data_IF_253951645462
#
_entry.id   IF_253951645462
#
_cell.length_a   1.000
_cell.length_b   1.000
_cell.length_c   1.000
_cell.angle_alpha   90.00
_cell.angle_beta   90.00
_cell.angle_gamma   90.00
#
_symmetry.space_group_name_H-M   'P 1'
#
loop_
_entity.id
_entity.type
_entity.pdbx_description
1 polymer ?
#
# COMPACT_ATOMS: atom_id res chain seq x y z
N UNK A 1 -43.57 16.35 48.01
CA UNK A 1 -44.19 14.76 48.32
C UNK A 1 -42.92 13.98 47.33
N UNK A 2 -41.36 13.72 47.80
CA UNK A 2 -41.30 12.28 48.64
C UNK A 2 -42.28 11.23 47.73
N UNK A 3 -42.46 10.04 47.34
CA UNK A 3 -40.89 8.96 47.64
C UNK A 3 -40.07 8.53 46.70
N UNK A 4 -38.97 8.30 47.09
CA UNK A 4 -37.91 7.07 46.49
C UNK A 4 -38.16 5.81 47.22
N UNK A 5 -38.28 4.86 45.93
CA UNK A 5 -38.25 3.46 46.16
C UNK A 5 -37.03 2.69 45.96
N UNK A 6 -35.80 2.71 46.19
CA UNK A 6 -34.81 2.38 46.54
C UNK A 6 -34.91 0.14 45.97
N UNK A 7 -34.18 -0.47 45.59
CA UNK A 7 -34.20 -1.44 44.92
C UNK A 7 -32.64 -1.88 45.30
N UNK A 8 -32.70 -1.88 46.38
CA UNK A 8 -30.78 -3.10 46.72
C UNK A 8 -30.75 -4.11 45.81
N UNK A 9 -29.65 -3.96 44.74
CA UNK A 9 -29.03 -5.08 43.70
C UNK A 9 -27.91 -5.70 44.74
N UNK A 10 -28.54 -6.88 45.40
CA UNK A 10 -27.70 -7.57 46.42
C UNK A 10 -26.71 -7.95 45.69
N UNK A 11 -25.35 -7.56 45.64
CA UNK A 11 -23.81 -8.37 45.86
C UNK A 11 -24.05 -9.54 46.59
N UNK A 12 -23.73 -10.75 45.20
CA UNK A 12 -23.37 -11.91 45.72
C UNK A 12 -21.98 -11.68 45.51
N UNK A 13 -20.68 -12.04 46.40
CA UNK A 13 -19.38 -12.42 45.95
C UNK A 13 -19.76 -14.36 45.77
N UNK A 14 -18.87 -14.44 44.95
CA UNK A 14 -18.53 -15.94 44.45
C UNK A 14 -17.26 -15.83 44.91
N UNK A 15 -16.51 -15.33 46.11
CA UNK A 15 -14.89 -15.90 46.09
C UNK A 15 -14.36 -16.93 45.04
N UNK A 16 -13.81 -16.49 44.07
CA UNK A 16 -12.55 -17.87 43.82
C UNK A 16 -11.52 -17.53 44.26
N UNK A 17 -10.74 -17.77 45.45
CA UNK A 17 -9.20 -18.35 45.74
C UNK A 17 -8.76 -19.11 45.14
N UNK A 18 -8.08 -19.30 44.24
CA UNK A 18 -6.47 -20.04 44.00
C UNK A 18 -6.33 -21.45 44.12
N UNK A 19 -6.46 -22.22 42.69
CA UNK A 19 -5.26 -23.00 42.99
C UNK A 19 -5.74 -23.84 41.79
N UNK A 20 -5.22 -23.53 40.59
CA UNK A 20 -5.14 -24.50 39.34
C UNK A 20 -3.55 -23.59 38.39
N UNK A 21 -2.62 -23.52 38.86
CA UNK A 21 -1.52 -23.48 38.35
C UNK A 21 -1.16 -24.46 37.76
N UNK A 22 -0.42 -25.33 36.79
CA UNK A 22 0.16 -26.69 36.12
C UNK A 22 -0.37 -26.90 35.18
N UNK A 23 -0.43 -27.41 34.43
CA UNK A 23 -0.61 -27.98 33.15
C UNK A 23 -1.93 -27.31 31.82
N UNK A 24 -1.80 -25.85 31.70
CA UNK A 24 -2.00 -25.70 30.75
C UNK A 24 -1.11 -26.06 29.62
N UNK A 25 -1.11 -26.70 28.32
CA UNK A 25 -0.15 -26.61 27.82
C UNK A 25 0.15 -25.62 26.86
N UNK A 26 0.94 -24.44 26.72
CA UNK A 26 0.66 -23.47 25.56
C UNK A 26 0.46 -24.34 24.50
N UNK A 27 -0.68 -23.88 23.91
CA UNK A 27 -1.10 -24.12 22.86
C UNK A 27 -0.66 -23.13 21.93
N UNK A 28 0.61 -22.86 21.86
CA UNK A 28 1.29 -21.71 20.51
C UNK A 28 0.72 -22.69 19.89
N UNK A 29 -0.82 -21.82 19.25
CA UNK A 29 -1.52 -21.98 18.01
C UNK A 29 -0.59 -21.26 17.31
N UNK A 30 0.39 -22.37 16.52
CA UNK A 30 1.15 -22.36 15.55
C UNK A 30 0.30 -22.02 14.03
N UNK A 31 -0.11 -20.47 13.92
CA UNK A 31 -0.42 -20.47 12.73
C UNK A 31 0.36 -21.31 11.62
N UNK A 32 -0.46 -22.11 10.86
CA UNK A 32 0.18 -22.54 9.64
C UNK A 32 0.27 -22.01 8.74
N UNK A 33 1.42 -20.85 8.47
CA UNK A 33 2.13 -20.52 7.45
C UNK A 33 1.45 -21.05 6.06
N UNK A 34 0.57 -20.52 5.48
CA UNK A 34 0.23 -20.83 4.43
C UNK A 34 1.52 -21.62 3.24
N UNK A 35 1.51 -22.45 2.57
CA UNK A 35 2.18 -22.65 1.69
C UNK A 35 1.96 -22.18 0.43
N UNK A 36 2.80 -21.09 0.36
CA UNK A 36 3.21 -20.30 -0.95
C UNK A 36 3.39 -20.61 -2.40
N UNK A 37 2.43 -21.24 -3.45
CA UNK A 37 3.26 -21.14 -3.96
C UNK A 37 3.38 -20.58 -5.29
N UNK A 38 4.90 -20.50 -5.56
CA UNK A 38 5.31 -19.36 -6.58
C UNK A 38 5.24 -19.19 -8.07
N UNK A 39 4.69 -20.07 -8.31
CA UNK A 39 4.14 -19.85 -9.68
C UNK A 39 2.63 -19.43 -9.70
N UNK A 40 2.02 -19.84 -8.85
CA UNK A 40 0.51 -19.54 -8.64
C UNK A 40 0.95 -17.77 -8.40
N UNK A 41 1.90 -17.09 -7.35
CA UNK A 41 1.76 -16.30 -7.03
C UNK A 41 2.34 -14.84 -8.30
N UNK A 42 2.86 -15.84 -9.43
CA UNK A 42 3.88 -15.09 -10.12
C UNK A 42 2.85 -14.81 -11.67
N UNK A 43 1.45 -15.65 -11.11
CA UNK A 43 0.70 -15.64 -12.14
C UNK A 43 -0.09 -14.08 -13.06
N UNK A 44 0.25 -13.73 -13.75
CA UNK A 44 -0.78 -12.57 -14.26
C UNK A 44 -2.32 -12.37 -14.07
N UNK A 45 -2.61 -11.78 -13.31
CA UNK A 45 -4.22 -11.36 -13.18
C UNK A 45 -4.73 -10.42 -13.38
N UNK A 46 -6.51 -10.50 -14.33
CA UNK A 46 -6.76 -9.12 -15.18
C UNK A 46 -7.94 -8.57 -14.16
N UNK A 47 -7.49 -7.77 -14.02
CA UNK A 47 -9.30 -6.93 -13.10
C UNK A 47 -9.56 -5.69 -13.75
N UNK A 48 -10.55 -5.58 -13.92
CA UNK A 48 -11.46 -4.88 -14.50
C UNK A 48 -12.59 -3.75 -13.87
N UNK A 49 -12.16 -2.47 -13.74
CA UNK A 49 -12.78 -1.63 -12.81
C UNK A 49 -13.37 -0.64 -13.82
N UNK A 50 -14.59 0.22 -13.43
CA UNK A 50 -15.13 0.98 -14.67
C UNK A 50 -14.91 1.01 -15.97
N UNK A 51 -14.97 -0.10 -16.55
CA UNK A 51 -14.63 -0.40 -17.77
C UNK A 51 -13.09 -0.68 -17.97
N UNK A 52 -12.26 -0.04 -17.27
CA UNK A 52 -10.96 -0.16 -17.06
C UNK A 52 -10.29 -1.98 -17.17
N UNK A 53 -9.00 -2.40 -17.99
CA UNK A 53 -8.54 -3.08 -17.64
C UNK A 53 -7.20 -2.98 -17.23
N UNK A 54 -6.71 -3.98 -16.25
CA UNK A 54 -5.97 -3.71 -15.38
C UNK A 54 -4.87 -5.47 -15.17
N UNK A 55 -3.57 -5.18 -15.69
CA UNK A 55 -2.78 -6.79 -15.64
C UNK A 55 -1.92 -6.46 -14.81
N UNK A 56 -1.67 -7.34 -13.86
CA UNK A 56 -0.46 -7.66 -12.78
C UNK A 56 -0.26 -8.31 -12.39
N UNK A 57 0.94 -9.29 -11.61
CA UNK A 57 0.96 -10.45 -11.21
C UNK A 57 0.01 -10.48 -9.79
N UNK A 58 -0.14 -11.38 -9.33
CA UNK A 58 -1.53 -11.74 -8.54
C UNK A 58 -0.11 -11.59 -6.90
N UNK A 59 0.74 -12.04 -7.23
CA UNK A 59 1.65 -11.51 -5.91
C UNK A 59 1.37 -9.73 -5.69
N UNK A 60 1.84 -9.02 -6.24
CA UNK A 60 1.37 -7.68 -6.29
C UNK A 60 -0.46 -7.35 -5.63
N UNK A 61 -0.79 -7.82 -5.56
CA UNK A 61 -2.07 -7.35 -5.23
C UNK A 61 -2.18 -8.37 -3.67
N UNK A 62 -1.96 -6.55 -2.78
CA UNK A 62 -2.47 -6.58 -1.60
C UNK A 62 -3.78 -6.94 -1.21
N UNK A 63 -3.97 -8.23 -0.04
CA UNK A 63 -5.34 -9.26 0.01
C UNK A 63 -6.36 -7.82 0.09
N UNK A 64 -7.49 -8.30 -1.23
CA UNK A 64 -8.70 -7.54 -1.24
C UNK A 64 -9.31 -7.14 0.36
N UNK A 65 -9.82 -6.40 0.63
CA UNK A 65 -10.27 -5.56 1.90
C UNK A 65 -11.32 -6.76 2.71
N UNK A 66 -11.64 -7.66 2.03
CA UNK A 66 -12.55 -8.51 1.92
C UNK A 66 -12.27 -10.02 2.95
N UNK A 67 -11.26 -10.45 3.31
CA UNK A 67 -10.80 -11.59 4.17
C UNK A 67 -10.48 -11.21 5.97
N UNK A 68 -11.72 -10.94 6.32
CA UNK A 68 -12.71 -11.35 7.34
C UNK A 68 -13.76 -12.03 7.55
N UNK A 69 -14.02 -13.11 6.92
CA UNK A 69 -14.32 -14.66 7.36
C UNK A 69 -15.83 -14.38 7.52
N UNK A 70 -16.34 -13.74 6.72
CA UNK A 70 -17.95 -13.53 6.70
C UNK A 70 -18.37 -13.96 5.02
N UNK A 71 -18.83 -15.21 5.21
CA UNK A 71 -19.39 -15.82 4.16
C UNK A 71 -19.71 -15.11 2.75
N UNK A 72 -19.19 -15.30 1.63
CA UNK A 72 -19.59 -15.40 0.15
C UNK A 72 -21.39 -15.26 -0.07
N UNK A 73 -21.75 -14.27 0.63
CA UNK A 73 -23.33 -13.56 0.57
C UNK A 73 -23.45 -12.66 0.49
N UNK A 74 -23.37 -11.76 -1.33
CA UNK A 74 -24.39 -10.56 -1.82
C UNK A 74 -23.42 -9.69 -1.34
N UNK A 75 -22.49 -9.13 -0.88
CA UNK A 75 -21.56 -7.67 -0.99
C UNK A 75 -21.23 -7.39 -2.70
N UNK A 76 -22.16 -6.37 -2.79
CA UNK A 76 -21.48 -5.59 -4.33
C UNK A 76 -20.43 -5.68 -4.69
N UNK A 77 -19.83 -5.77 -6.01
CA UNK A 77 -18.66 -5.77 -6.42
C UNK A 77 -17.60 -4.53 -6.21
N UNK A 78 -17.14 -4.74 -5.41
CA UNK A 78 -16.08 -3.78 -4.14
C UNK A 78 -15.13 -3.18 -5.93
N UNK A 79 -15.70 -2.16 -6.57
CA UNK A 79 -15.14 -1.06 -7.27
C UNK A 79 -13.83 -1.06 -6.98
N UNK A 80 -13.01 -1.50 -6.95
CA UNK A 80 -11.34 -1.20 -6.69
C UNK A 80 -10.56 -2.71 -6.38
N UNK A 81 -9.18 -2.16 -5.76
CA UNK A 81 -7.94 -3.42 -5.65
C UNK A 81 -6.98 -2.12 -5.00
N UNK A 82 -5.91 -2.82 -4.21
CA UNK A 82 -4.59 -2.18 -3.55
C UNK A 82 -3.34 -3.19 -4.78
N UNK A 83 -3.19 -2.32 -5.17
CA UNK A 83 -1.48 -3.06 -5.53
C UNK A 83 -0.08 -2.59 -4.36
N UNK A 84 0.40 -3.59 -4.17
CA UNK A 84 1.76 -3.39 -3.08
C UNK A 84 3.03 -3.18 -4.22
N UNK A 85 3.77 -2.52 -3.93
CA UNK A 85 5.34 -2.12 -4.18
C UNK A 85 5.73 -2.58 -3.10
N UNK A 86 6.78 -3.79 -3.40
CA UNK A 86 7.65 -4.17 -2.18
C UNK A 86 8.54 -5.18 -2.80
N UNK A 87 9.60 -5.59 -2.47
CA UNK A 87 10.76 -6.11 -2.78
C UNK A 87 10.64 -7.41 -1.79
N UNK A 88 10.06 -8.58 -2.66
CA UNK A 88 9.73 -10.03 -2.30
C UNK A 88 10.45 -10.28 -1.14
N UNK A 89 10.62 -11.32 -0.39
CA UNK A 89 11.55 -11.78 0.54
C UNK A 89 12.89 -10.51 0.90
N UNK A 90 12.46 -9.21 1.50
CA UNK A 90 12.74 -8.74 2.11
C UNK A 90 12.57 -8.42 3.86
N UNK A 91 11.63 -9.09 4.00
CA UNK A 91 11.33 -8.72 5.60
C UNK A 91 10.47 -9.63 5.50
N UNK A 92 10.77 -10.76 6.55
CA UNK A 92 10.63 -12.15 7.21
C UNK A 92 9.49 -12.46 6.48
N UNK A 93 8.85 -12.52 5.31
CA UNK A 93 8.22 -13.24 4.54
C UNK A 93 8.94 -14.07 3.90
N UNK A 94 8.36 -15.42 3.70
CA UNK A 94 8.82 -16.85 3.48
C UNK A 94 10.12 -16.34 2.43
N UNK A 95 11.33 -16.89 2.66
CA UNK A 95 12.35 -16.97 1.38
C UNK A 95 11.82 -17.81 0.19
N UNK A 96 11.16 -18.42 0.60
CA UNK A 96 10.18 -19.06 -0.97
C UNK A 96 9.55 -17.51 -2.06
N UNK A 97 9.64 -16.59 -1.27
CA UNK A 97 8.99 -15.36 -1.70
C UNK A 97 10.07 -14.93 -3.22
N UNK A 98 11.23 -15.39 -2.66
CA UNK A 98 12.24 -15.20 -4.03
C UNK A 98 12.44 -15.85 -5.52
N UNK A 99 11.70 -17.21 -5.02
CA UNK A 99 11.62 -17.67 -6.53
C UNK A 99 10.22 -17.24 -7.36
N UNK A 100 9.89 -16.27 -6.55
CA UNK A 100 8.50 -15.64 -7.61
C UNK A 100 9.43 -14.97 -8.25
N UNK A 101 10.25 -14.34 -8.22
CA UNK A 101 11.19 -12.98 -8.96
C UNK A 101 11.29 -13.68 -10.89
N UNK A 102 12.17 -14.75 -11.07
CA UNK A 102 12.17 -15.26 -12.25
C UNK A 102 10.90 -15.34 -12.98
N UNK A 103 9.81 -16.05 -12.05
CA UNK A 103 9.03 -16.04 -12.98
C UNK A 103 7.79 -15.16 -12.69
N UNK A 104 8.02 -13.65 -12.94
CA UNK A 104 7.26 -12.59 -12.99
C UNK A 104 6.64 -12.29 -14.70
N UNK A 105 6.37 -12.23 -14.82
CA UNK A 105 6.11 -11.82 -16.52
C UNK A 105 6.02 -9.95 -17.12
N UNK A 106 5.88 -9.65 -16.23
CA UNK A 106 5.81 -7.99 -16.13
C UNK A 106 6.94 -7.46 -15.63
N UNK A 107 7.84 -6.35 -16.61
CA UNK A 107 8.94 -6.46 -16.05
C UNK A 107 9.08 -5.08 -15.17
N UNK A 108 8.44 -4.32 -14.35
CA UNK A 108 7.98 -3.64 -14.12
C UNK A 108 8.19 -4.07 -12.19
N UNK A 109 7.73 -5.58 -12.01
CA UNK A 109 6.86 -6.15 -11.45
C UNK A 109 8.74 -7.23 -11.11
N UNK A 110 9.05 -7.27 -11.85
CA UNK A 110 10.40 -8.08 -11.93
C UNK A 110 11.73 -7.28 -11.54
N UNK A 111 11.58 -5.92 -11.67
CA UNK A 111 12.71 -4.68 -11.29
C UNK A 111 12.32 -4.99 -9.77
N UNK A 112 11.18 -4.31 -9.41
CA UNK A 112 11.01 -4.33 -7.94
C UNK A 112 11.72 -5.64 -7.23
N UNK A 113 11.20 -6.66 -7.78
CA UNK A 113 11.44 -7.91 -7.10
C UNK A 113 12.94 -8.31 -6.95
N UNK A 114 13.78 -7.78 -7.88
CA UNK A 114 15.08 -8.34 -7.99
C UNK A 114 15.97 -7.10 -7.26
N UNK A 115 15.44 -5.71 -7.09
CA UNK A 115 16.38 -4.82 -6.32
C UNK A 115 15.37 -3.82 -5.73
N UNK A 116 15.20 -3.52 -3.99
CA UNK A 116 14.86 -2.62 -3.62
C UNK A 116 15.50 -0.98 -3.90
N UNK A 117 16.80 -0.83 -4.78
CA UNK A 117 16.95 0.60 -5.08
C UNK A 117 16.77 0.97 -6.91
N UNK A 118 15.80 0.06 -7.59
CA UNK A 118 15.54 0.39 -8.42
C UNK A 118 14.84 1.50 -8.65
N UNK A 119 14.85 2.63 -10.07
CA UNK A 119 14.04 3.96 -9.54
C UNK A 119 12.83 3.68 -9.32
N UNK A 120 11.76 2.86 -9.87
CA UNK A 120 10.51 2.43 -9.68
C UNK A 120 10.26 2.35 -8.34
N UNK A 121 10.99 1.25 -7.73
CA UNK A 121 10.20 1.44 -6.00
C UNK A 121 10.89 2.56 -5.16
N UNK A 122 11.84 3.43 -5.69
CA UNK A 122 12.27 4.37 -5.01
C UNK A 122 11.35 5.61 -5.02
N UNK A 123 10.64 5.63 -6.56
CA UNK A 123 9.38 6.73 -6.77
C UNK A 123 8.28 6.37 -6.38
N UNK A 124 7.74 5.31 -6.45
CA UNK A 124 6.39 4.51 -5.70
C UNK A 124 6.13 5.24 -4.52
N UNK A 125 4.33 5.08 -3.99
CA UNK A 125 3.77 4.89 -3.05
C UNK A 125 4.14 3.37 -2.61
N UNK A 126 4.72 2.63 -1.31
CA UNK A 126 4.65 1.46 -0.74
C UNK A 126 3.18 0.52 -1.13
N UNK A 127 2.24 1.16 -1.38
CA UNK A 127 1.00 1.05 -1.52
C UNK A 127 -0.25 1.72 -2.69
N UNK A 128 -0.54 1.60 -3.30
CA UNK A 128 -1.69 2.22 -4.04
C UNK A 128 -2.88 1.45 -4.48
N UNK A 129 -4.08 1.98 -4.00
CA UNK A 129 -5.34 1.82 -4.06
C UNK A 129 -6.08 2.28 -5.11
N UNK A 130 -6.75 1.33 -6.02
CA UNK A 130 -7.21 1.89 -7.25
C UNK A 130 -8.22 1.77 -7.22
N UNK A 131 -9.57 3.01 -7.18
CA UNK A 131 -11.24 2.63 -6.98
C UNK A 131 -11.70 3.49 -7.73
N UNK A 132 -13.07 3.38 -7.69
CA UNK A 132 -14.22 4.15 -7.92
C UNK A 132 -14.45 5.21 -7.39
N UNK A 133 -14.70 6.64 -7.00
CA UNK A 133 -14.56 7.65 -6.20
C UNK A 133 -16.05 7.24 -5.22
N UNK A 134 -17.01 6.24 -5.55
CA UNK A 134 -18.29 6.14 -5.07
C UNK A 134 -17.50 5.02 -3.54
N UNK A 135 -16.87 4.55 -4.17
CA UNK A 135 -16.11 3.00 -3.38
C UNK A 135 -15.17 3.51 -2.13
N UNK A 136 -15.08 4.84 -1.73
CA UNK A 136 -14.03 5.06 -0.89
C UNK A 136 -15.07 4.94 0.57
N UNK A 137 -16.50 4.78 0.33
CA UNK A 137 -16.84 4.12 1.62
C UNK A 137 -16.43 2.77 2.09
N UNK A 138 -15.51 1.89 1.76
CA UNK A 138 -14.93 0.73 2.19
C UNK A 138 -13.95 1.77 3.42
N UNK A 139 -13.89 2.67 3.74
CA UNK A 139 -12.90 3.10 4.17
C UNK A 139 -13.72 3.81 5.48
N UNK A 140 -14.56 3.57 5.68
CA UNK A 140 -15.87 4.23 6.47
C UNK A 140 -15.86 3.21 8.24
N UNK A 141 -15.06 2.27 7.85
CA UNK A 141 -14.83 1.36 9.40
C UNK A 141 -13.40 1.21 9.77
N UNK A 142 -12.45 1.97 9.32
CA UNK A 142 -10.83 1.37 9.43
C UNK A 142 -10.79 3.03 10.27
N UNK A 143 -10.76 2.50 11.39
CA UNK A 143 -10.57 3.48 12.63
C UNK A 143 -8.67 3.62 12.42
N UNK A 144 -8.15 4.98 12.56
CA UNK A 144 -7.00 5.44 12.28
C UNK A 144 -6.40 5.55 13.99
N UNK A 145 -5.38 5.02 14.19
CA UNK A 145 -4.98 5.16 15.73
C UNK A 145 -4.92 6.18 16.49
N UNK A 146 -5.66 6.73 17.37
CA UNK A 146 -5.27 7.43 18.44
C UNK A 146 -6.12 8.74 17.98
N UNK A 147 -6.36 8.90 16.23
CA UNK A 147 -6.88 10.54 16.31
C UNK A 147 -8.54 10.04 16.46
N UNK A 148 -9.26 8.91 16.73
CA UNK A 148 -10.40 9.03 16.82
C UNK A 148 -11.39 9.15 15.38
N UNK A 149 -10.78 9.58 14.00
CA UNK A 149 -11.32 9.66 12.98
C UNK A 149 -10.76 7.74 12.55
N UNK A 150 -12.09 7.68 11.01
CA UNK A 150 -11.44 6.95 10.30
C UNK A 150 -10.44 7.58 9.15
N UNK A 151 -10.23 6.17 8.21
CA UNK A 151 -9.48 6.83 7.29
C UNK A 151 -10.29 7.28 6.27
N UNK A 152 -11.90 7.24 5.93
CA UNK A 152 -12.71 8.13 5.45
C UNK A 152 -12.91 9.22 6.01
N UNK A 153 -12.85 9.80 6.83
CA UNK A 153 -12.93 10.83 7.57
C UNK A 153 -11.86 11.68 6.79
N UNK A 154 -10.29 11.14 6.44
CA UNK A 154 -9.44 11.75 5.69
C UNK A 154 -9.59 11.70 4.21
N UNK A 155 -9.67 10.83 3.50
CA UNK A 155 -10.42 10.52 1.84
C UNK A 155 -10.92 11.09 1.62
N UNK A 156 -12.14 11.44 2.44
CA UNK A 156 -12.84 12.41 1.58
C UNK A 156 -12.97 13.83 1.72
N UNK A 157 -12.06 14.13 2.43
CA UNK A 157 -11.38 15.31 2.20
C UNK A 157 -10.38 15.87 1.26
N UNK A 158 -9.86 14.72 0.33
CA UNK A 158 -8.69 14.61 -0.45
C UNK A 158 -9.80 15.64 -1.91
N UNK A 159 -9.10 16.32 -2.54
CA UNK A 159 -9.31 17.06 -3.78
C UNK A 159 -8.74 16.15 -5.22
N UNK A 160 -9.85 15.17 -5.97
CA UNK A 160 -8.89 14.43 -6.76
C UNK A 160 -9.59 15.23 -7.82
N UNK A 161 -8.12 15.59 -8.61
CA UNK A 161 -7.32 16.36 -9.79
C UNK A 161 -6.85 15.69 -10.60
N UNK A 162 -6.90 16.08 -11.91
CA UNK A 162 -6.17 14.45 -12.38
C UNK A 162 -4.62 15.78 -13.07
N UNK A 163 -4.10 16.93 -12.37
CA UNK A 163 -3.34 17.43 -12.85
C UNK A 163 -2.35 17.31 -11.95
N UNK A 164 -3.24 17.44 -10.43
CA UNK A 164 -2.06 17.46 -9.36
C UNK A 164 -3.01 16.73 -8.20
N UNK A 165 -1.80 15.77 -7.80
CA UNK A 165 -2.25 15.10 -6.40
C UNK A 165 -2.53 16.10 -5.55
N UNK A 166 -3.56 15.97 -4.47
CA UNK A 166 -4.26 16.62 -3.32
C UNK A 166 -3.92 15.42 -2.13
N UNK A 167 -3.57 16.07 -0.47
CA UNK A 167 -3.35 15.50 0.38
C UNK A 167 -4.59 16.10 1.62
N UNK A 168 -4.43 15.06 2.48
CA UNK A 168 -5.52 14.90 3.58
C UNK A 168 -4.71 14.54 4.49
N UNK A 169 -5.23 15.11 5.73
CA UNK A 169 -3.83 14.09 7.18
C UNK A 169 -5.49 14.51 7.88
N UNK A 170 -5.42 13.15 9.39
CA UNK A 170 -6.13 13.36 10.56
C UNK A 170 -5.97 14.36 10.65
N UNK A 171 -6.61 14.86 12.47
CA UNK A 171 -6.22 15.16 13.57
C UNK A 171 -5.12 14.47 14.00
N UNK A 172 -4.17 15.65 14.51
CA UNK A 172 -3.16 14.67 15.87
C UNK A 172 -3.85 14.19 16.86
N UNK A 173 -3.16 13.12 17.14
CA UNK A 173 -3.19 12.15 17.87
C UNK A 173 -2.42 12.59 19.00
N UNK A 174 -3.11 12.08 20.34
CA UNK A 174 -2.09 12.19 21.72
C UNK A 174 -0.89 12.55 21.81
N UNK A 175 -0.04 11.84 20.60
CA UNK A 175 1.48 11.86 20.69
C UNK A 175 2.01 12.80 19.53
N UNK A 176 0.84 13.65 19.23
CA UNK A 176 0.75 14.66 17.70
C UNK A 176 1.00 14.46 16.98
N UNK A 177 0.92 12.55 16.20
CA UNK A 177 1.06 12.24 15.09
C UNK A 177 -0.28 12.33 14.10
N UNK A 178 -0.10 12.57 13.02
CA UNK A 178 -1.44 12.55 11.80
C UNK A 178 -0.95 11.31 10.79
N UNK A 179 -2.28 10.74 10.37
CA UNK A 179 -1.99 10.22 9.66
C UNK A 179 -2.54 10.67 8.04
N UNK A 180 -1.50 10.63 7.34
CA UNK A 180 -1.71 11.87 5.83
C UNK A 180 -1.77 10.36 4.50
N UNK A 181 -2.95 10.57 4.07
CA UNK A 181 -3.30 10.29 2.81
C UNK A 181 -3.29 11.08 1.41
N UNK A 182 -2.95 10.29 0.22
CA UNK A 182 -2.41 11.52 -0.79
C UNK A 182 -3.42 11.18 -1.82
N UNK A 183 -4.01 11.75 -3.21
CA UNK A 183 -4.58 11.03 -3.89
C UNK A 183 -4.75 11.80 -5.43
N UNK A 184 -4.80 11.39 -6.12
CA UNK A 184 -5.13 11.99 -7.90
C UNK A 184 -6.12 11.41 -8.54
N UNK A 185 -6.78 11.94 -9.48
CA UNK A 185 -7.24 11.36 -10.14
C UNK A 185 -6.99 11.20 -11.09
N UNK A 186 -7.69 9.90 -12.47
CA UNK A 186 -7.01 8.77 -13.13
C UNK A 186 -7.68 9.16 -14.41
N UNK A 187 -7.30 8.28 -15.42
CA UNK A 187 -8.19 8.37 -16.34
C UNK A 187 -9.22 7.50 -16.39
N UNK A 188 -10.52 7.99 -17.17
CA UNK A 188 -11.83 7.42 -16.87
C UNK A 188 -12.33 7.25 -15.30
N UNK A 189 -12.21 8.48 -14.80
CA UNK A 189 -12.97 8.79 -13.29
C UNK A 189 -12.38 7.71 -12.13
N UNK A 190 -11.48 7.09 -12.35
CA UNK A 190 -11.33 6.53 -11.46
C UNK A 190 -10.10 7.11 -10.41
N UNK A 191 -9.64 6.79 -9.23
CA UNK A 191 -8.82 7.13 -8.36
C UNK A 191 -7.68 6.49 -7.76
N UNK A 192 -6.23 7.29 -7.52
CA UNK A 192 -5.10 6.28 -7.12
C UNK A 192 -4.96 7.25 -5.54
N UNK A 193 -5.42 6.13 -4.65
CA UNK A 193 -5.18 6.73 -2.92
C UNK A 193 -4.12 5.86 -2.62
N UNK A 194 -2.58 6.52 -1.66
CA UNK A 194 -1.94 6.22 -1.14
C UNK A 194 -1.45 7.11 0.35
N UNK A 195 -0.98 6.30 1.65
CA UNK A 195 -0.51 7.06 2.51
C UNK A 195 0.97 7.68 2.31
N UNK A 196 0.60 8.67 2.92
CA UNK A 196 1.29 9.97 2.72
C UNK A 196 2.17 10.56 4.37
N UNK A 197 3.72 10.70 3.76
CA UNK A 197 4.17 11.03 5.18
C UNK A 197 3.43 12.41 5.79
N UNK A 198 3.32 12.55 6.98
CA UNK A 198 3.12 13.38 7.87
C UNK A 198 3.71 14.97 7.34
N UNK A 199 5.10 14.89 7.42
CA UNK A 199 5.64 15.91 6.76
C UNK A 199 6.04 16.04 5.80
N UNK A 200 5.72 15.76 4.59
CA UNK A 200 6.39 15.78 3.16
C UNK A 200 7.69 17.09 3.33
N UNK A 201 8.97 16.56 3.05
CA UNK A 201 10.09 17.28 3.66
C UNK A 201 10.51 18.21 1.85
N UNK A 202 9.50 17.53 1.34
CA UNK A 202 9.69 18.61 -0.32
C UNK A 202 8.51 18.90 -0.86
N UNK A 203 7.71 20.37 -1.06
CA UNK A 203 6.66 20.54 -1.52
C UNK A 203 6.23 20.45 -2.24
N UNK A 204 6.86 19.30 -3.49
CA UNK A 204 6.37 19.52 -4.41
C UNK A 204 6.29 17.32 -4.63
N UNK A 205 5.92 16.58 -3.29
CA UNK A 205 6.78 15.22 -3.35
C UNK A 205 5.36 14.67 -3.80
N UNK A 206 3.92 15.41 -3.31
CA UNK A 206 2.85 14.79 -3.70
C UNK A 206 2.38 15.18 -5.36
N UNK A 207 2.76 16.32 -5.46
CA UNK A 207 2.76 16.36 -7.25
C UNK A 207 3.23 15.35 -8.06
N UNK A 208 5.13 15.18 -7.60
CA UNK A 208 5.73 14.11 -8.30
C UNK A 208 5.28 12.62 -7.90
N UNK A 209 4.76 12.52 -6.57
CA UNK A 209 4.24 11.22 -6.58
C UNK A 209 2.67 11.33 -7.55
N UNK A 210 2.27 12.05 -7.43
CA UNK A 210 1.02 11.96 -8.15
C UNK A 210 1.38 11.83 -10.10
N UNK A 211 2.23 12.09 -10.62
CA UNK A 211 2.71 12.13 -11.43
C UNK A 211 3.25 10.57 -11.69
N UNK A 212 3.91 10.07 -10.96
CA UNK A 212 4.24 8.52 -11.19
C UNK A 212 3.70 7.51 -10.76
N UNK A 213 2.29 7.68 -10.45
CA UNK A 213 1.92 6.55 -10.25
C UNK A 213 0.19 7.07 -11.18
N UNK A 214 0.61 8.15 -12.17
CA UNK A 214 -0.37 8.22 -13.27
C UNK A 214 0.03 7.01 -14.13
N UNK A 215 1.58 7.73 -14.21
CA UNK A 215 2.54 6.57 -15.17
C UNK A 215 2.37 4.96 -15.00
N UNK A 216 2.70 5.05 -13.66
CA UNK A 216 2.76 3.45 -13.62
C UNK A 216 1.40 2.38 -13.49
N UNK A 217 0.15 3.58 -12.94
CA UNK A 217 -1.33 2.31 -13.81
C UNK A 217 -1.33 2.38 -15.60
N UNK A 218 -1.16 3.58 -16.27
CA UNK A 218 -0.84 3.72 -17.57
C UNK A 218 0.17 3.13 -18.05
N UNK A 219 0.82 2.53 -17.82
CA UNK A 219 2.59 2.15 -18.84
C UNK A 219 2.74 0.92 -17.62
N UNK A 220 2.38 0.83 -16.79
CA UNK A 220 3.18 -0.68 -15.73
C UNK A 220 1.87 -1.85 -15.81
N UNK A 221 0.99 -0.82 -15.15
CA UNK A 221 -0.37 -2.62 -14.90
C UNK A 221 -1.59 -2.15 -16.00
N UNK A 222 -1.64 -1.19 -17.11
CA UNK A 222 -2.31 -1.00 -18.11
C UNK A 222 -2.13 -2.18 -18.96
N UNK A 223 -3.36 -2.54 -19.89
CA UNK A 223 -3.49 -3.51 -21.26
C UNK A 223 -2.25 -3.59 -21.99
N UNK A 224 -0.97 -2.74 -21.93
CA UNK A 224 -0.01 -3.03 -22.26
C UNK A 224 1.09 -2.20 -21.54
N UNK A 225 2.49 -3.45 -21.30
CA UNK A 225 3.40 -2.23 -20.78
C UNK A 225 3.81 -1.70 -21.38
N UNK A 226 4.86 -0.30 -20.97
CA UNK A 226 5.79 0.06 -21.70
C UNK A 226 7.00 0.52 -20.50
N UNK A 227 7.74 -0.51 -20.02
CA UNK A 227 8.47 -0.63 -18.94
C UNK A 227 9.73 0.49 -19.11
N UNK A 228 9.65 0.73 -20.28
CA UNK A 228 11.08 1.96 -20.55
C UNK A 228 10.57 3.14 -20.33
N UNK A 229 9.90 3.15 -20.70
CA UNK A 229 9.11 4.68 -20.89
C UNK A 229 8.60 5.02 -18.96
N UNK A 230 8.39 4.33 -18.54
CA UNK A 230 8.04 3.97 -17.23
C UNK A 230 9.20 4.42 -16.34
N UNK A 231 10.38 3.85 -16.71
CA UNK A 231 11.65 3.55 -16.01
C UNK A 231 12.58 4.84 -15.94
N UNK A 232 12.18 5.67 -17.13
CA UNK A 232 12.72 7.13 -17.53
C UNK A 232 11.58 7.90 -16.81
N UNK A 233 10.75 8.08 -16.66
CA UNK A 233 10.13 8.92 -16.09
C UNK A 233 9.98 8.62 -14.07
N UNK A 234 10.26 6.92 -13.68
CA UNK A 234 10.71 7.15 -12.36
C UNK A 234 12.16 7.55 -11.95
N UNK A 235 12.95 7.73 -12.96
CA UNK A 235 14.48 8.22 -12.65
C UNK A 235 14.14 9.87 -12.67
N UNK A 236 12.96 10.32 -13.38
CA UNK A 236 12.82 12.30 -13.78
C UNK A 236 11.90 12.20 -12.22
N UNK A 237 10.94 11.68 -11.64
CA UNK A 237 10.13 12.22 -10.85
C UNK A 237 10.69 11.39 -9.56
N UNK A 238 12.04 10.79 -9.42
CA UNK A 238 12.46 10.54 -7.81
C UNK A 238 12.49 11.52 -6.85
N UNK A 239 12.53 11.09 -5.50
CA UNK A 239 12.79 12.35 -4.52
C UNK A 239 14.45 12.55 -4.88
N UNK A 240 14.42 14.20 -5.15
CA UNK A 240 15.62 14.51 -5.34
C UNK A 240 16.71 14.00 -3.97
N UNK A 241 15.88 14.11 -2.67
CA UNK A 241 16.38 13.68 -1.61
C UNK A 241 17.08 12.55 -1.07
N UNK A 242 15.99 11.40 -1.92
CA UNK A 242 16.56 9.81 -1.84
C UNK A 242 18.34 9.69 -2.09
N UNK A 243 18.71 9.42 -0.76
CA UNK A 243 20.44 9.38 -1.10
C UNK A 243 20.72 8.35 -2.75
N UNK A 244 21.42 9.03 -2.71
CA UNK A 244 22.16 8.34 -3.93
C UNK A 244 23.18 7.41 -3.29
N UNK A 245 22.97 6.11 -2.76
CA UNK A 245 23.71 5.42 -2.02
C UNK A 245 24.95 4.77 -2.63
N UNK A 246 25.55 5.73 -2.35
CA UNK A 246 27.13 5.59 -3.72
C UNK A 246 28.01 4.22 -3.43
N UNK A 247 27.53 3.02 -2.59
CA UNK A 247 28.01 1.88 -2.31
C UNK A 247 27.02 0.37 -2.67
N UNK A 248 25.88 1.06 -2.88
CA UNK A 248 24.47 0.39 -4.11
C UNK A 248 24.36 0.38 -5.36
N UNK A 249 25.34 -0.13 -6.03
CA UNK A 249 25.08 -0.38 -7.05
C UNK A 249 23.46 -1.10 -7.63
N UNK A 250 23.23 -0.11 -7.86
CA UNK A 250 22.02 -0.62 -9.22
C UNK A 250 23.09 -1.93 -9.78
N UNK A 251 22.12 -2.83 -10.24
CA UNK A 251 23.21 -3.82 -11.21
C UNK A 251 23.67 -3.31 -12.06
N UNK A 252 24.74 -3.82 -12.87
CA UNK A 252 25.22 -3.02 -13.58
C UNK A 252 24.70 -2.86 -15.13
N UNK A 253 23.32 -3.65 -15.00
CA UNK A 253 22.70 -3.37 -16.58
C UNK A 253 21.78 -2.02 -16.12
N UNK A 254 21.31 -2.14 -14.86
CA UNK A 254 20.34 -1.42 -14.37
C UNK A 254 21.11 0.69 -14.44
N UNK A 255 22.38 0.65 -14.24
CA UNK A 255 23.26 1.80 -14.43
C UNK A 255 23.59 1.91 -15.70
N UNK A 256 23.26 0.73 -16.70
CA UNK A 256 24.15 1.58 -17.93
C UNK A 256 22.72 1.79 -18.48
N UNK A 257 21.25 1.53 -18.00
CA UNK A 257 20.15 1.51 -18.60
C UNK A 257 20.15 3.54 -18.13
N UNK A 258 20.43 3.65 -16.74
CA UNK A 258 19.48 4.72 -16.49
C UNK A 258 21.06 6.01 -16.81
N UNK A 259 22.17 5.81 -16.88
CA UNK A 259 23.20 6.86 -17.38
C UNK A 259 22.49 6.91 -19.05
N UNK A 260 22.05 5.89 -19.88
CA UNK A 260 21.28 6.33 -21.08
C UNK A 260 20.23 7.35 -21.13
N UNK A 261 19.42 7.60 -20.09
CA UNK A 261 18.68 8.63 -20.25
C UNK A 261 18.99 10.11 -19.71
N UNK A 262 19.43 11.13 -21.51
CA UNK A 262 20.25 11.76 -21.42
C UNK A 262 19.77 12.71 -21.02
N UNK A 263 20.31 13.96 -20.33
CA UNK A 263 19.43 14.67 -19.18
C UNK A 263 19.66 14.91 -17.57
N UNK A 264 19.70 13.75 -17.18
CA UNK A 264 19.53 13.29 -15.75
C UNK A 264 20.57 14.25 -15.35
N UNK A 265 20.27 14.93 -13.92
CA UNK A 265 21.53 15.07 -13.40
C UNK A 265 22.21 14.38 -13.00
N UNK A 266 23.49 13.60 -12.69
CA UNK A 266 23.75 12.53 -11.78
C UNK A 266 23.47 13.23 -10.77
N UNK A 267 23.04 12.19 -9.65
CA UNK A 267 23.47 12.31 -8.33
C UNK A 267 24.22 12.99 -7.81
N UNK A 268 24.10 14.06 -6.64
CA UNK A 268 25.03 14.50 -6.56
C UNK A 268 25.45 14.10 -5.25
N UNK A 269 27.08 13.96 -5.65
CA UNK A 269 27.73 13.02 -5.04
C UNK A 269 28.01 13.61 -3.51
N UNK A 270 27.33 13.03 -2.60
CA UNK A 270 27.20 13.43 -0.94
C UNK A 270 28.81 14.25 -1.30
N UNK A 271 28.31 15.39 -0.99
CA UNK A 271 29.42 16.35 -0.29
C UNK A 271 29.51 16.01 1.67
#
# INVERSE_FOLDING_TARGET
MKVFAERKQQWRHRFCVVVAMLLLPSCSCSEEIPDIDPVSMAQDVRVDIGGQSFILPRVAFHRPWRDSERGYLETPPFDGFTVWIGVYGSTGELLKSREICPLLTRQWSRSICESAYTPLYRSLPREIALLKPEALSVYRHTGLAGSGQTKYDVVSKIRFDRERADRACSDPDPSGHRSCSAGIELENGLIALWDAGENPSDPDEDARVGQIVQSFVKKAIGRKEDFEALEREAVMLRDPRAPCIGYEPYDRQTMERVRNYAGLKPCPLGS
#
